data_IF_945241920148
#
_entry.id   IF_945241920148
#
_cell.length_a   1.000
_cell.length_b   1.000
_cell.length_c   1.000
_cell.angle_alpha   90.00
_cell.angle_beta   90.00
_cell.angle_gamma   90.00
#
_symmetry.space_group_name_H-M   'P 1'
#
loop_
_entity.id
_entity.type
_entity.pdbx_description
1 polymer ?
#
# COMPACT_ATOMS: atom_id res chain seq x y z
N UNK A 1 -1.96 -3.13 7.20
CA UNK A 1 -2.90 -2.65 7.96
C UNK A 1 -1.94 -2.34 8.84
N UNK A 2 -1.00 -2.93 9.72
CA UNK A 2 -0.70 -3.07 11.08
C UNK A 2 0.60 -3.67 11.26
N UNK A 3 1.71 -3.20 12.44
CA UNK A 3 2.61 -4.01 12.17
C UNK A 3 2.31 -5.83 12.32
N UNK A 4 1.56 -6.21 13.23
CA UNK A 4 1.27 -7.50 13.21
C UNK A 4 0.66 -8.37 11.84
N UNK A 5 0.45 -7.59 10.81
CA UNK A 5 -0.24 -8.09 9.39
C UNK A 5 1.33 -8.00 8.86
N UNK A 6 2.38 -7.34 8.79
CA UNK A 6 3.03 -6.78 8.16
C UNK A 6 4.47 -8.20 8.67
N UNK A 7 4.40 -8.32 9.79
CA UNK A 7 5.39 -9.96 10.99
C UNK A 7 4.76 -11.28 10.11
N UNK A 8 2.88 -11.39 9.48
CA UNK A 8 2.77 -12.36 8.65
C UNK A 8 3.30 -12.74 7.72
N UNK A 9 3.17 -11.47 7.04
CA UNK A 9 3.46 -11.42 5.49
C UNK A 9 5.18 -11.79 5.28
N UNK A 10 6.15 -11.26 6.26
CA UNK A 10 7.51 -11.79 6.38
C UNK A 10 7.54 -12.54 6.63
N UNK A 11 7.32 -13.54 7.67
CA UNK A 11 6.96 -14.52 8.27
C UNK A 11 6.88 -15.81 7.01
N UNK A 12 5.39 -15.64 6.43
CA UNK A 12 5.38 -16.24 4.92
C UNK A 12 6.24 -15.88 3.62
N UNK A 13 7.54 -14.79 3.86
CA UNK A 13 7.96 -15.18 2.70
C UNK A 13 7.98 -13.54 1.63
N UNK A 14 6.86 -13.00 1.58
CA UNK A 14 6.66 -11.93 1.02
C UNK A 14 8.09 -10.92 1.09
N UNK A 15 8.45 -10.50 -0.13
CA UNK A 15 9.53 -9.36 -0.31
C UNK A 15 9.18 -8.10 -0.15
N UNK A 16 7.97 -7.55 0.02
CA UNK A 16 8.02 -6.49 0.24
C UNK A 16 6.42 -6.03 0.99
N UNK A 17 6.11 -5.29 1.38
CA UNK A 17 4.96 -4.58 2.29
C UNK A 17 4.30 -3.53 1.45
N UNK A 18 2.88 -3.65 1.81
CA UNK A 18 2.61 -2.10 1.41
C UNK A 18 1.70 -1.67 2.16
N UNK A 19 1.57 -0.56 2.47
CA UNK A 19 0.83 0.82 3.36
C UNK A 19 -0.26 1.00 2.92
N UNK A 20 -1.35 0.77 2.43
CA UNK A 20 -2.35 1.51 1.55
C UNK A 20 -3.32 2.43 2.19
N UNK A 21 -3.28 3.77 2.00
CA UNK A 21 -4.04 4.84 2.71
C UNK A 21 -5.85 4.95 2.95
N UNK A 22 -6.56 4.04 2.05
CA UNK A 22 -7.72 3.12 2.34
C UNK A 22 -7.54 2.40 3.37
N UNK A 23 -6.42 2.09 3.62
CA UNK A 23 -6.28 0.64 4.92
C UNK A 23 -6.46 1.57 6.23
N UNK A 24 -5.41 2.09 6.11
CA UNK A 24 -5.36 3.67 7.23
C UNK A 24 -6.57 4.07 7.36
N UNK A 25 -7.51 4.52 6.57
CA UNK A 25 -8.47 5.16 6.88
C UNK A 25 -9.68 4.15 7.38
N UNK A 26 -9.40 2.80 7.09
CA UNK A 26 -10.62 2.11 7.50
C UNK A 26 -10.00 1.33 8.55
N UNK A 27 -8.98 0.93 8.68
CA UNK A 27 -8.75 0.03 10.25
C UNK A 27 -8.21 1.66 11.27
N UNK A 28 -7.15 2.19 11.45
CA UNK A 28 -7.01 3.33 12.03
C UNK A 28 -7.99 4.28 12.68
N UNK A 29 -8.68 4.50 12.13
CA UNK A 29 -9.71 5.48 12.17
C UNK A 29 -11.31 4.99 11.81
N UNK A 30 -11.57 4.18 11.16
CA UNK A 30 -13.32 3.36 10.82
C UNK A 30 -13.53 4.78 9.53
N UNK A 31 -12.93 5.66 9.11
CA UNK A 31 -13.13 6.66 7.82
C UNK A 31 -13.15 5.69 6.41
N UNK A 32 -14.41 6.59 5.37
CA UNK A 32 -14.32 5.96 3.95
C UNK A 32 -12.60 6.57 3.35
N UNK A 33 -11.96 6.15 2.18
CA UNK A 33 -11.37 6.28 1.40
C UNK A 33 -11.22 7.38 0.76
N UNK A 34 -11.23 9.08 1.11
CA UNK A 34 -11.45 9.86 0.29
C UNK A 34 -10.62 11.51 0.86
N UNK A 35 -9.96 10.85 1.13
CA UNK A 35 -8.48 11.81 1.39
C UNK A 35 -8.97 12.23 2.85
N UNK A 36 -9.23 11.92 3.65
CA UNK A 36 -9.77 12.18 5.26
C UNK A 36 -8.60 12.66 5.94
N UNK A 37 -7.77 11.55 5.87
CA UNK A 37 -6.58 10.79 6.81
C UNK A 37 -5.72 11.76 6.43
N UNK A 38 -4.68 12.30 7.13
CA UNK A 38 -3.55 13.19 7.09
C UNK A 38 -1.86 12.76 7.01
N UNK A 39 -0.87 13.18 6.87
CA UNK A 39 0.46 13.04 6.80
C UNK A 39 0.49 12.20 7.93
N UNK A 40 0.40 12.64 9.06
CA UNK A 40 0.72 12.58 10.58
C UNK A 40 0.09 11.01 10.88
N UNK A 41 -1.35 10.86 10.48
CA UNK A 41 -1.99 9.71 10.89
C UNK A 41 -1.16 8.37 9.51
N UNK A 42 -1.26 8.94 8.46
CA UNK A 42 -0.59 7.48 7.75
C UNK A 42 0.90 6.95 8.17
N UNK A 43 1.65 8.55 9.18
CA UNK A 43 3.16 8.15 9.75
C UNK A 43 3.08 7.43 10.71
N UNK A 44 2.06 7.04 11.85
CA UNK A 44 1.41 6.67 12.71
C UNK A 44 1.48 5.26 12.42
N UNK A 45 0.67 4.59 11.45
CA UNK A 45 1.19 3.78 11.27
C UNK A 45 2.68 3.12 10.23
N UNK A 46 2.88 4.08 9.47
CA UNK A 46 4.45 3.48 9.23
C UNK A 46 5.56 3.38 10.07
N UNK A 47 5.54 4.32 11.09
CA UNK A 47 6.51 3.95 12.07
C UNK A 47 6.38 2.49 13.22
N UNK A 48 4.90 2.27 13.41
CA UNK A 48 4.75 0.74 13.51
C UNK A 48 5.25 -0.51 13.23
N UNK A 49 5.03 -0.12 11.85
CA UNK A 49 5.32 -1.13 10.71
C UNK A 49 6.63 -1.44 10.42
N UNK A 50 7.61 -0.32 10.05
CA UNK A 50 8.91 -0.41 10.02
C UNK A 50 9.82 -0.82 11.28
N UNK A 51 8.72 -0.66 12.54
CA UNK A 51 9.90 -0.78 13.52
C UNK A 51 9.66 -2.18 13.95
N UNK A 52 8.16 -2.93 13.39
CA UNK A 52 8.26 -4.51 13.59
C UNK A 52 8.39 -5.33 12.50
N UNK A 53 8.97 -4.81 11.20
CA UNK A 53 9.24 -5.57 9.98
C UNK A 53 10.66 -4.81 9.20
N UNK A 54 11.42 -5.85 9.07
CA UNK A 54 12.34 -5.21 8.23
C UNK A 54 12.23 -5.66 6.37
N UNK A 55 10.97 -5.79 5.96
CA UNK A 55 10.53 -5.50 4.61
C UNK A 55 10.54 -4.40 4.01
N UNK A 56 11.14 -3.93 2.83
CA UNK A 56 10.59 -2.83 1.94
C UNK A 56 8.90 -2.80 2.15
N UNK A 57 8.83 -1.34 2.93
CA UNK A 57 7.49 -0.59 2.83
C UNK A 57 7.27 0.24 1.65
N UNK A 58 6.29 0.32 0.75
CA UNK A 58 6.00 0.74 -0.26
C UNK A 58 4.84 1.60 0.48
N UNK A 59 4.85 2.55 0.86
CA UNK A 59 3.33 3.79 1.38
C UNK A 59 2.97 4.64 0.02
N UNK A 60 1.20 4.49 0.15
CA UNK A 60 0.03 5.28 -0.46
C UNK A 60 0.42 6.63 0.54
N UNK A 61 0.84 7.63 -0.19
CA UNK A 61 0.58 9.21 -0.15
C UNK A 61 -0.20 10.21 -0.64
N UNK A 62 -1.52 9.22 -1.14
CA UNK A 62 -2.56 10.02 -2.09
C UNK A 62 -1.63 11.03 -2.78
N UNK A 63 -2.26 11.86 -2.68
CA UNK A 63 -1.52 13.20 -3.71
C UNK A 63 -0.51 14.55 -2.49
N UNK A 64 -0.16 13.69 -1.84
CA UNK A 64 0.73 14.78 -0.67
C UNK A 64 0.26 15.33 0.03
N UNK A 65 -0.34 15.28 0.52
CA UNK A 65 -1.33 16.14 1.25
C UNK A 65 -1.38 17.56 1.06
N UNK A 66 -1.10 18.25 0.10
CA UNK A 66 -0.98 19.35 -0.06
C UNK A 66 -0.28 19.74 -1.52
N UNK A 67 0.43 21.45 -1.29
CA UNK A 67 0.88 21.51 -2.97
C UNK A 67 2.46 21.04 -2.71
N UNK A 68 3.53 21.11 -3.45
CA UNK A 68 4.87 20.80 -3.56
C UNK A 68 5.86 20.53 -2.43
N UNK A 69 5.64 21.79 -1.13
CA UNK A 69 6.01 22.00 -0.40
C UNK A 69 5.80 20.79 0.92
N UNK A 70 4.47 20.71 0.88
CA UNK A 70 3.43 19.45 2.08
C UNK A 70 4.42 18.44 1.15
N UNK A 71 4.44 18.06 -0.10
CA UNK A 71 5.28 16.77 -0.99
C UNK A 71 6.24 16.99 -0.54
N UNK A 72 7.09 17.41 -0.62
CA UNK A 72 8.69 17.80 -0.18
C UNK A 72 9.15 17.18 1.01
N UNK A 73 7.91 17.53 2.12
CA UNK A 73 8.23 17.68 3.94
C UNK A 73 7.72 15.71 3.64
N UNK A 74 6.84 15.36 2.82
CA UNK A 74 5.97 14.03 3.52
C UNK A 74 6.79 13.15 2.91
N UNK A 75 8.16 13.30 1.92
CA UNK A 75 9.03 11.89 1.31
C UNK A 75 10.11 12.44 2.45
N UNK A 76 10.50 13.21 3.10
CA UNK A 76 11.64 13.47 4.19
C UNK A 76 10.93 12.62 5.56
N UNK A 77 10.05 13.00 5.99
CA UNK A 77 9.19 12.06 6.80
C UNK A 77 9.06 10.55 6.65
N UNK A 78 8.57 10.32 5.36
CA UNK A 78 8.70 9.08 4.90
C UNK A 78 9.57 8.20 5.39
N UNK A 79 10.90 8.88 4.49
CA UNK A 79 12.17 8.11 4.65
C UNK A 79 12.87 8.39 6.11
N UNK A 80 12.41 9.01 6.91
CA UNK A 80 13.20 9.23 7.87
C UNK A 80 12.37 8.04 9.15
N UNK A 81 11.29 7.80 8.33
CA UNK A 81 10.47 6.31 8.84
C UNK A 81 10.70 4.89 8.66
N UNK A 82 11.42 5.31 7.82
CA UNK A 82 11.90 3.60 7.37
C UNK A 82 11.22 3.00 5.92
N UNK A 83 10.43 4.15 5.42
CA UNK A 83 9.68 3.63 4.43
C UNK A 83 10.60 3.56 3.08
N UNK A 84 10.95 2.62 2.30
CA UNK A 84 11.69 2.16 1.12
C UNK A 84 10.85 3.14 -0.57
N UNK A 85 9.88 3.06 -0.04
CA UNK A 85 8.85 3.68 -1.50
C UNK A 85 7.57 4.33 -0.74
N UNK A 86 7.60 5.35 -1.65
CA UNK A 86 5.87 5.93 -1.96
C UNK A 86 5.24 6.23 -3.40
N UNK A 87 4.06 6.00 -3.33
CA UNK A 87 3.54 6.26 -4.26
C UNK A 87 2.73 7.40 -3.98
N UNK A 88 2.25 8.75 -5.22
CA UNK A 88 1.89 9.69 -5.54
C UNK A 88 0.87 9.82 -6.59
N UNK A 89 -0.19 10.30 -6.56
CA UNK A 89 -1.04 9.98 -7.64
C UNK A 89 -1.81 11.20 -8.06
N UNK A 90 -2.07 11.23 -9.77
CA UNK A 90 -2.75 12.59 -10.80
C UNK A 90 -4.06 12.97 -10.24
N UNK A 91 -4.60 12.36 -9.10
CA UNK A 91 -5.98 12.99 -8.44
C UNK A 91 -5.94 13.89 -7.89
N UNK A 92 -7.11 14.73 -8.15
CA UNK A 92 -7.69 15.85 -7.66
C UNK A 92 -7.63 15.94 -6.06
N UNK A 93 -6.91 16.65 -4.97
CA UNK A 93 -7.02 16.15 -3.40
C UNK A 93 -8.28 15.81 -2.69
N UNK A 94 -9.62 16.61 -3.67
CA UNK A 94 -10.99 15.58 -3.09
C UNK A 94 -10.78 14.33 -3.78
N UNK A 95 -9.78 13.16 -3.66
CA UNK A 95 -9.41 12.23 -4.33
C UNK A 95 -10.80 10.80 -4.11
N UNK A 96 -11.08 9.79 -4.92
CA UNK A 96 -11.54 8.52 -4.57
C UNK A 96 -10.78 7.46 -4.50
N UNK A 97 -11.42 6.07 -4.47
CA UNK A 97 -10.86 5.15 -4.30
C UNK A 97 -10.14 4.42 -6.00
N UNK A 98 -9.07 4.13 -6.28
CA UNK A 98 -8.65 4.25 -8.01
C UNK A 98 -10.45 3.28 -8.82
N UNK A 99 -10.55 2.02 -8.10
CA UNK A 99 -11.69 1.60 -9.05
C UNK A 99 -13.10 2.17 -8.85
N UNK A 100 -13.34 3.38 -8.46
CA UNK A 100 -14.89 3.88 -8.37
C UNK A 100 -14.99 4.90 -9.38
N UNK A 101 -15.92 5.27 -9.77
CA UNK A 101 -16.64 6.07 -11.00
C UNK A 101 -16.31 7.71 -10.56
N UNK A 102 -16.08 8.18 -11.87
CA UNK A 102 -16.33 10.00 -11.34
C UNK A 102 -15.06 10.30 -10.55
N UNK A 103 -13.82 9.49 -10.97
CA UNK A 103 -12.54 10.30 -10.82
C UNK A 103 -12.19 11.82 -11.14
N UNK A 104 -11.41 12.32 -10.95
CA UNK A 104 -11.31 13.93 -11.33
C UNK A 104 -10.02 13.89 -11.39
N UNK A 105 -8.82 14.17 -12.11
CA UNK A 105 -7.34 13.97 -12.25
C UNK A 105 -6.78 15.24 -12.57
N UNK A 106 -5.51 16.05 -12.28
CA UNK A 106 -5.30 16.86 -12.61
C UNK A 106 -4.28 17.08 -14.02
N UNK A 107 -4.24 18.02 -14.22
CA UNK A 107 -3.12 18.42 -15.44
C UNK A 107 -1.90 17.37 -15.70
N UNK A 108 -1.49 17.37 -16.60
CA UNK A 108 0.04 16.58 -16.66
C UNK A 108 1.12 16.97 -16.13
N UNK A 109 1.26 18.22 -16.15
CA UNK A 109 2.05 19.64 -15.91
C UNK A 109 1.93 19.54 -13.99
N UNK A 110 0.63 19.59 -13.37
CA UNK A 110 0.79 19.80 -12.05
C UNK A 110 1.40 18.04 -11.76
N UNK A 111 1.13 16.98 -12.36
CA UNK A 111 1.29 15.79 -12.03
C UNK A 111 2.66 15.78 -11.92
N UNK A 112 3.57 16.04 -13.19
CA UNK A 112 5.02 16.44 -13.72
C UNK A 112 5.18 17.14 -12.14
N UNK A 113 5.07 18.05 -11.88
CA UNK A 113 5.35 19.15 -10.61
C UNK A 113 5.81 18.48 -9.17
N UNK A 114 4.36 17.40 -9.07
CA UNK A 114 4.14 16.91 -7.89
C UNK A 114 5.33 15.71 -7.86
N UNK A 115 6.23 15.44 -8.94
CA UNK A 115 7.21 13.91 -9.09
C UNK A 115 8.25 15.33 -8.86
N UNK A 116 8.50 15.85 -9.35
CA UNK A 116 9.97 16.51 -9.28
C UNK A 116 9.65 17.42 -7.68
N UNK A 117 8.87 17.73 -6.87
CA UNK A 117 8.81 17.71 -5.62
C UNK A 117 9.35 16.98 -5.34
N UNK A 118 8.84 15.36 -4.75
CA UNK A 118 9.06 14.11 -4.42
C UNK A 118 9.94 13.94 -4.55
N UNK A 119 11.01 14.08 -6.06
CA UNK A 119 12.12 13.40 -6.46
C UNK A 119 13.39 14.52 -5.92
N UNK A 120 13.10 15.86 -5.67
CA UNK A 120 14.15 16.89 -5.12
C UNK A 120 13.96 16.90 -3.70
N UNK A 121 13.32 15.95 -3.13
CA UNK A 121 12.74 16.10 -1.34
C UNK A 121 13.81 14.82 -1.25
N UNK A 122 14.37 13.78 -2.25
CA UNK A 122 14.83 12.30 -1.41
C UNK A 122 16.29 12.93 -0.78
N UNK A 123 16.61 12.43 0.35
CA UNK A 123 17.52 12.28 1.12
C UNK A 123 18.31 11.03 1.48
N UNK A 124 17.70 9.59 0.46
CA UNK A 124 18.39 8.66 0.23
C UNK A 124 17.77 8.39 -1.19
N UNK A 125 19.17 7.76 -1.68
CA UNK A 125 19.28 7.89 -2.87
C UNK A 125 18.67 6.01 -3.31
N UNK A 126 18.40 5.37 -2.85
CA UNK A 126 17.58 4.29 -2.95
C UNK A 126 16.08 4.63 -2.47
N UNK A 127 15.76 5.18 -1.78
CA UNK A 127 14.30 5.47 -1.91
C UNK A 127 13.59 5.82 -3.11
N UNK A 128 12.47 4.91 -3.76
CA UNK A 128 11.92 5.29 -4.54
C UNK A 128 10.84 5.84 -4.82
N UNK A 129 10.77 7.02 -5.54
CA UNK A 129 9.71 7.37 -6.45
C UNK A 129 8.09 6.96 -6.97
N UNK A 130 6.94 6.49 -7.06
CA UNK A 130 6.36 6.01 -7.80
C UNK A 130 5.24 6.89 -8.20
N UNK A 131 5.29 7.09 -9.51
CA UNK A 131 4.08 7.75 -9.80
C UNK A 131 2.94 7.32 -10.39
N UNK A 132 1.74 7.04 -9.47
CA UNK A 132 0.31 6.33 -9.98
C UNK A 132 -0.34 7.74 -11.00
N UNK A 133 -0.86 7.10 -12.10
CA UNK A 133 -1.63 7.79 -12.76
C UNK A 133 -3.21 6.70 -12.67
N UNK A 134 -4.42 7.58 -12.87
CA UNK A 134 -5.36 7.42 -13.00
C UNK A 134 -7.05 7.94 -14.28
N UNK A 135 -5.39 8.16 -15.19
CA UNK A 135 -5.99 8.63 -16.61
C UNK A 135 -6.27 7.66 -17.03
N UNK A 136 -6.58 6.41 -17.21
CA UNK A 136 -6.53 5.61 -17.97
C UNK A 136 -8.57 5.93 -17.97
N UNK A 137 -8.74 5.62 -16.90
CA UNK A 137 -10.15 6.23 -16.71
C UNK A 137 -10.78 7.05 -17.07
N UNK A 138 -10.11 8.12 -17.37
CA UNK A 138 -10.41 9.63 -17.53
C UNK A 138 -10.47 9.89 -18.76
N UNK A 139 -9.25 9.77 -19.24
CA UNK A 139 -8.67 10.05 -20.44
C UNK A 139 -8.32 8.86 -21.64
N UNK A 140 -8.26 7.84 -21.20
CA UNK A 140 -7.89 7.09 -22.18
C UNK A 140 -6.77 6.28 -22.17
N UNK A 141 -5.97 5.65 -22.79
CA UNK A 141 -4.81 4.71 -23.01
C UNK A 141 -3.68 5.59 -23.46
N UNK A 142 -3.76 6.23 -24.51
CA UNK A 142 -2.70 7.04 -25.16
C UNK A 142 -2.81 8.29 -23.85
N UNK A 143 -3.17 8.96 -23.34
CA UNK A 143 -2.82 10.01 -22.21
C UNK A 143 -2.52 9.31 -20.93
N UNK A 144 -2.87 8.29 -20.60
CA UNK A 144 -2.31 7.12 -19.34
C UNK A 144 -0.73 7.00 -19.67
N UNK A 145 -0.79 6.92 -20.88
CA UNK A 145 0.72 6.46 -21.20
C UNK A 145 1.53 7.37 -21.12
N UNK A 146 1.43 8.85 -22.12
CA UNK A 146 1.83 9.88 -22.17
C UNK A 146 2.27 10.51 -20.73
N UNK A 147 1.40 10.82 -19.69
CA UNK A 147 1.48 11.18 -18.25
C UNK A 147 2.34 10.19 -17.74
N UNK A 148 2.71 9.03 -17.82
CA UNK A 148 3.51 8.18 -17.31
C UNK A 148 4.86 8.39 -18.00
N UNK A 149 4.74 8.59 -19.31
CA UNK A 149 6.51 8.50 -19.24
C UNK A 149 6.69 9.98 -18.89
N UNK A 150 5.86 11.06 -19.09
CA UNK A 150 5.86 12.44 -18.09
C UNK A 150 6.67 12.21 -17.12
N UNK A 151 6.00 11.67 -16.17
CA UNK A 151 6.17 11.49 -14.92
C UNK A 151 7.64 10.90 -15.00
N UNK A 152 8.39 9.29 -15.38
CA UNK A 152 9.43 8.73 -15.77
C UNK A 152 10.51 9.93 -16.04
N UNK A 153 10.54 10.89 -17.08
CA UNK A 153 11.33 12.06 -17.54
C UNK A 153 11.50 12.79 -16.29
N UNK A 154 10.58 13.44 -15.41
CA UNK A 154 10.63 13.84 -14.43
C UNK A 154 11.51 13.57 -12.77
N UNK A 155 11.92 11.73 -13.25
CA UNK A 155 12.53 11.36 -12.11
C UNK A 155 11.44 10.04 -11.36
N UNK A 156 10.37 9.72 -11.76
CA UNK A 156 9.42 8.56 -11.24
C UNK A 156 10.55 7.37 -11.47
N UNK A 157 10.80 7.06 -10.61
CA UNK A 157 11.40 5.46 -10.70
C UNK A 157 10.70 4.29 -11.09
N UNK A 158 9.58 4.47 -10.86
CA UNK A 158 8.46 3.19 -11.13
C UNK A 158 6.99 4.05 -11.66
N UNK A 159 6.11 3.51 -12.03
CA UNK A 159 5.46 3.47 -12.10
C UNK A 159 3.71 2.38 -12.10
N UNK A 160 2.74 3.27 -11.67
CA UNK A 160 1.40 2.54 -11.34
C UNK A 160 0.27 2.96 -11.69
N UNK A 161 -0.12 2.05 -12.65
CA UNK A 161 -1.59 2.71 -13.59
C UNK A 161 -1.86 2.01 -12.85
N UNK A 162 -3.21 2.90 -13.05
CA UNK A 162 -4.42 2.48 -11.88
C UNK A 162 -5.76 1.98 -12.98
N UNK A 163 -6.52 0.83 -12.36
CA UNK A 163 -7.56 0.29 -12.95
C UNK A 163 -7.70 -0.60 -14.27
N UNK A 164 -6.30 -0.83 -15.06
CA UNK A 164 -6.16 -1.39 -15.97
C UNK A 164 -7.13 -2.72 -15.83
N UNK A 165 -7.29 -2.99 -16.87
CA UNK A 165 -8.56 -4.30 -17.53
C UNK A 165 -8.18 -5.38 -18.07
N UNK A 166 -7.09 -5.53 -19.04
CA UNK A 166 -6.48 -6.38 -20.02
C UNK A 166 -4.93 -6.51 -19.87
N UNK A 167 -4.37 -7.92 -20.16
CA UNK A 167 -3.01 -8.15 -20.16
C UNK A 167 -2.58 -7.29 -21.61
N UNK A 168 -3.23 -7.03 -21.98
CA UNK A 168 -2.64 -6.50 -23.89
C UNK A 168 -2.35 -4.36 -23.29
N UNK A 169 -3.36 -4.19 -21.77
CA UNK A 169 -3.26 -2.65 -21.52
C UNK A 169 -2.27 -2.23 -20.76
N UNK A 170 -1.74 -3.41 -19.84
CA UNK A 170 -0.30 -3.65 -19.51
C UNK A 170 0.84 -4.18 -19.95
N UNK A 171 1.15 -4.84 -20.63
CA UNK A 171 2.33 -4.87 -21.89
C UNK A 171 2.44 -3.54 -22.66
N UNK A 172 1.24 -2.60 -23.09
CA UNK A 172 1.56 -1.41 -23.86
C UNK A 172 2.09 -0.59 -22.92
N UNK A 173 1.78 -0.32 -21.34
CA UNK A 173 2.32 0.15 -20.23
C UNK A 173 3.98 -0.07 -20.49
N UNK A 174 4.14 -0.86 -20.06
CA UNK A 174 5.58 -2.01 -19.62
C UNK A 174 6.51 -1.54 -21.01
N UNK A 175 6.10 -1.78 -22.27
CA UNK A 175 6.65 -1.44 -23.48
C UNK A 175 6.99 0.07 -23.53
N UNK A 176 6.10 0.90 -22.94
CA UNK A 176 6.61 2.63 -23.47
C UNK A 176 7.19 3.64 -22.18
N UNK A 177 6.84 2.60 -20.80
CA UNK A 177 6.96 3.77 -19.95
C UNK A 177 8.95 3.19 -19.84
N UNK A 178 9.40 2.29 -19.97
CA UNK A 178 10.95 1.81 -19.91
C UNK A 178 11.16 1.32 -18.50
N UNK A 179 10.55 1.83 -17.06
CA UNK A 179 10.53 1.75 -15.65
C UNK A 179 9.84 0.31 -15.55
N UNK A 180 10.27 -0.39 -14.34
CA UNK A 180 9.32 -1.28 -13.51
C UNK A 180 7.55 -0.47 -13.17
N UNK A 181 6.76 -1.62 -13.44
CA UNK A 181 5.15 -1.09 -13.31
C UNK A 181 4.84 -2.38 -12.19
N UNK A 182 4.10 -1.30 -11.33
CA UNK A 182 3.14 -2.10 -10.72
C UNK A 182 2.13 -2.41 -11.23
N UNK A 183 1.12 -3.97 -10.86
CA UNK A 183 0.02 -4.27 -10.86
C UNK A 183 -0.99 -3.95 -9.66
N UNK A 184 -2.02 -3.10 -9.51
CA UNK A 184 -3.05 -3.68 -8.83
C UNK A 184 -4.13 -4.56 -8.32
N UNK A 185 -4.06 -5.46 -7.58
CA UNK A 185 -4.60 -6.45 -8.27
C UNK A 185 -5.81 -6.88 -6.69
N UNK A 186 -7.37 -6.15 -6.71
CA UNK A 186 -8.08 -6.17 -5.44
C UNK A 186 -9.02 -6.51 -6.11
N UNK A 187 -9.62 -7.43 -5.21
CA UNK A 187 -11.12 -8.06 -5.16
C UNK A 187 -11.88 -7.00 -5.09
N UNK A 188 -12.84 -6.82 -6.15
CA UNK A 188 -13.92 -6.10 -6.31
C UNK A 188 -14.15 -5.11 -7.24
N UNK A 189 -12.76 -4.58 -7.58
CA UNK A 189 -12.01 -3.65 -8.31
C UNK A 189 -12.54 -3.95 -9.93
N UNK A 190 -12.47 -2.59 -10.72
CA UNK A 190 -11.95 -3.38 -12.07
C UNK A 190 -11.08 -4.00 -12.68
N UNK A 191 -10.09 -4.40 -12.10
CA UNK A 191 -9.23 -5.38 -13.02
C UNK A 191 -9.59 -6.56 -12.89
N UNK A 192 -9.32 -7.52 -13.69
CA UNK A 192 -9.18 -9.22 -13.18
C UNK A 192 -8.12 -9.14 -12.40
N UNK A 193 -8.39 -10.65 -11.71
CA UNK A 193 -7.88 -11.10 -10.89
C UNK A 193 -6.17 -11.95 -11.47
N UNK A 194 -5.61 -11.06 -11.97
CA UNK A 194 -4.63 -12.04 -12.77
C UNK A 194 -3.47 -12.54 -11.65
N UNK A 195 -2.96 -13.43 -12.35
CA UNK A 195 -2.05 -14.58 -12.00
C UNK A 195 -0.70 -13.72 -11.80
N UNK A 196 0.21 -14.02 -10.85
CA UNK A 196 1.56 -13.04 -11.35
C UNK A 196 2.20 -13.47 -12.78
N UNK A 197 2.20 -15.21 -12.65
CA UNK A 197 2.54 -15.42 -14.27
C UNK A 197 2.44 -14.65 -15.28
N UNK A 198 1.25 -14.44 -15.37
CA UNK A 198 0.48 -13.47 -16.59
C UNK A 198 0.47 -12.21 -16.73
N UNK A 199 0.95 -11.77 -14.95
CA UNK A 199 1.78 -10.36 -15.50
C UNK A 199 2.85 -10.34 -15.50
N UNK A 200 3.87 -11.36 -14.95
CA UNK A 200 5.13 -11.40 -15.32
C UNK A 200 5.16 -11.06 -16.76
N UNK A 201 4.63 -12.05 -17.65
CA UNK A 201 4.59 -12.27 -18.96
C UNK A 201 4.71 -11.11 -19.84
N UNK A 202 3.75 -10.08 -19.73
CA UNK A 202 3.72 -8.66 -19.99
C UNK A 202 4.41 -7.61 -19.12
N UNK A 203 5.19 -8.19 -18.71
CA UNK A 203 6.94 -7.18 -18.32
C UNK A 203 6.18 -6.47 -16.61
N UNK A 204 5.30 -6.77 -16.05
CA UNK A 204 4.72 -6.45 -14.76
C UNK A 204 6.12 -6.96 -13.67
N UNK A 205 6.68 -5.79 -13.03
CA UNK A 205 7.35 -5.97 -11.72
C UNK A 205 6.78 -6.18 -10.31
N UNK A 206 6.00 -5.65 -9.87
CA UNK A 206 5.47 -5.59 -8.58
C UNK A 206 3.80 -6.05 -9.21
N UNK A 207 3.17 -6.71 -8.52
CA UNK A 207 1.94 -7.67 -7.53
C UNK A 207 1.40 -7.17 -6.58
N UNK A 208 0.14 -6.15 -6.86
CA UNK A 208 0.25 -5.54 -5.08
C UNK A 208 -1.17 -5.98 -4.99
N UNK A 209 -1.58 -6.53 -3.71
CA UNK A 209 -3.01 -6.97 -3.18
C UNK A 209 -3.28 -6.22 -1.88
N UNK A 210 -3.49 -4.85 -2.11
CA UNK A 210 -3.84 -3.68 -1.49
C UNK A 210 -4.43 -4.13 0.17
N UNK A 211 -5.32 -5.02 0.46
CA UNK A 211 -6.33 -4.96 0.97
C UNK A 211 -6.91 -6.54 1.22
N UNK A 212 -6.49 -7.76 0.84
CA UNK A 212 -7.02 -8.90 0.04
C UNK A 212 -6.88 -9.46 2.19
N UNK A 213 -6.02 -9.38 2.82
CA UNK A 213 -5.83 -9.94 4.44
C UNK A 213 -6.88 -9.56 5.15
N UNK A 214 -6.80 -7.57 5.17
CA UNK A 214 -7.81 -7.06 6.05
C UNK A 214 -9.06 -7.40 5.43
N UNK A 215 -9.35 -7.70 4.44
CA UNK A 215 -11.07 -7.80 4.17
C UNK A 215 -11.10 -9.65 4.46
N UNK A 216 -10.42 -10.76 4.41
CA UNK A 216 -10.58 -11.91 5.13
C UNK A 216 -10.62 -11.21 6.65
N UNK A 217 -9.61 -11.12 7.27
CA UNK A 217 -9.82 -10.67 8.98
C UNK A 217 -11.42 -9.85 9.04
N UNK A 218 -11.45 -8.76 8.40
CA UNK A 218 -12.82 -8.20 8.50
C UNK A 218 -14.17 -9.19 8.32
N UNK A 219 -14.07 -10.24 7.29
CA UNK A 219 -15.14 -11.07 7.59
C UNK A 219 -15.31 -12.25 8.54
N UNK A 220 -13.76 -12.49 9.01
CA UNK A 220 -13.84 -13.49 10.33
C UNK A 220 -14.27 -12.67 11.53
N UNK A 221 -13.81 -11.45 11.90
CA UNK A 221 -14.21 -10.80 13.33
C UNK A 221 -15.94 -10.54 12.64
N UNK A 222 -16.05 -9.90 11.70
CA UNK A 222 -17.97 -10.21 11.66
C UNK A 222 -18.38 -11.51 12.51
N UNK A 223 -17.69 -12.42 11.97
CA UNK A 223 -18.41 -13.50 12.17
C UNK A 223 -18.69 -14.15 13.30
N UNK A 224 -17.48 -13.77 14.06
CA UNK A 224 -17.09 -13.64 15.58
C UNK A 224 -17.93 -13.18 16.14
N UNK A 225 -18.32 -11.98 16.20
CA UNK A 225 -19.07 -10.82 16.79
C UNK A 225 -20.51 -11.29 16.81
N UNK A 226 -21.27 -11.74 15.63
CA UNK A 226 -22.27 -12.47 15.42
C UNK A 226 -22.45 -13.46 16.17
N UNK A 227 -22.31 -14.77 16.35
CA UNK A 227 -21.58 -15.57 16.84
C UNK A 227 -22.10 -15.25 18.57
N UNK A 228 -21.14 -14.74 18.73
CA UNK A 228 -20.86 -14.07 20.21
C UNK A 228 -22.52 -13.30 20.50
N UNK A 229 -23.24 -12.76 19.43
CA UNK A 229 -24.33 -12.09 20.25
C UNK A 229 -25.38 -13.19 19.78
N UNK A 230 -25.37 -14.37 19.12
CA UNK A 230 -26.25 -14.67 19.13
C UNK A 230 -26.52 -16.51 19.84
N UNK A 231 -24.69 -16.34 20.26
CA UNK A 231 -25.28 -17.87 21.10
C UNK A 231 -24.54 -17.83 22.27
N UNK A 232 -24.35 -16.64 22.61
CA UNK A 232 -23.80 -16.30 24.11
C UNK A 232 -22.29 -16.71 24.47
N UNK A 233 -21.67 -17.59 23.10
CA UNK A 233 -20.01 -17.90 23.43
C UNK A 233 -19.55 -17.87 22.05
N UNK A 234 -17.96 -17.57 21.67
CA UNK A 234 -17.87 -17.77 20.55
C UNK A 234 -17.14 -19.39 20.13
N UNK A 235 -17.13 -20.54 20.92
CA UNK A 235 -17.15 -21.61 20.75
C UNK A 235 -16.91 -22.37 19.50
N UNK A 236 -18.00 -22.18 18.90
CA UNK A 236 -18.65 -22.62 17.38
C UNK A 236 -17.75 -21.63 16.38
N UNK A 237 -16.89 -20.84 16.66
CA UNK A 237 -15.70 -20.08 15.49
C UNK A 237 -14.34 -20.22 16.00
N UNK A 238 -13.53 -20.83 17.22
CA UNK A 238 -12.46 -21.46 17.32
C UNK A 238 -12.09 -22.02 16.08
N UNK A 239 -12.27 -22.65 16.20
CA UNK A 239 -11.61 -23.41 14.74
C UNK A 239 -11.16 -22.38 13.62
N UNK A 240 -11.42 -21.52 13.14
CA UNK A 240 -11.18 -20.06 12.67
C UNK A 240 -9.82 -19.04 13.09
N UNK A 241 -9.70 -19.09 14.16
CA UNK A 241 -8.91 -18.25 15.16
C UNK A 241 -7.95 -18.77 14.77
N UNK A 242 -6.82 -17.79 14.93
CA UNK A 242 -5.47 -18.27 14.84
C UNK A 242 -5.16 -18.92 16.54
N UNK A 243 -4.61 -19.66 16.67
CA UNK A 243 -3.93 -19.93 18.36
C UNK A 243 -3.35 -19.52 19.08
N UNK A 244 -3.21 -19.36 20.38
CA UNK A 244 -2.02 -18.53 21.44
C UNK A 244 -0.54 -18.68 20.71
N UNK A 245 -0.25 -20.13 20.43
CA UNK A 245 0.68 -20.39 20.28
C UNK A 245 1.15 -20.17 18.83
N UNK A 246 0.53 -19.83 17.75
CA UNK A 246 0.68 -19.59 16.53
C UNK A 246 0.94 -17.99 16.81
N UNK A 247 0.37 -17.30 17.42
CA UNK A 247 0.58 -15.73 18.27
C UNK A 247 1.79 -15.55 18.45
N UNK A 248 1.52 -16.22 19.49
CA UNK A 248 3.60 -16.04 20.11
C UNK A 248 4.65 -16.55 19.21
N UNK A 249 4.37 -16.86 18.50
CA UNK A 249 5.25 -17.52 17.53
C UNK A 249 5.64 -16.62 16.56
N UNK A 250 4.71 -15.97 16.40
CA UNK A 250 4.68 -14.37 15.44
C UNK A 250 5.65 -13.33 15.56
N UNK A 251 4.89 -13.37 17.21
CA UNK A 251 5.72 -11.87 18.22
C UNK A 251 7.18 -12.35 18.39
N UNK A 252 7.91 -13.66 18.58
CA UNK A 252 8.54 -14.10 19.17
C UNK A 252 8.83 -14.20 21.06
N UNK A 253 7.12 -14.36 21.57
CA UNK A 253 6.73 -14.09 22.83
C UNK A 253 8.43 -14.93 23.36
N UNK A 254 8.37 -15.99 23.13
CA UNK A 254 9.47 -16.95 24.18
C UNK A 254 10.54 -16.59 24.00
N UNK A 255 11.88 -15.63 23.05
CA UNK A 255 12.27 -14.61 23.41
C UNK A 255 12.58 -13.80 24.61
N UNK A 256 11.36 -13.35 24.25
CA UNK A 256 10.90 -12.17 25.37
C UNK A 256 11.30 -12.60 26.94
N UNK A 257 10.19 -13.85 27.08
CA UNK A 257 10.43 -14.58 28.23
C UNK A 257 11.95 -15.14 28.51
N UNK A 258 12.38 -15.95 27.45
CA UNK A 258 14.02 -16.30 28.20
C UNK A 258 14.75 -14.82 28.46
N UNK A 259 14.64 -13.63 28.17
CA UNK A 259 15.34 -12.46 28.02
C UNK A 259 15.12 -12.19 29.65
N UNK A 260 14.12 -11.97 29.73
CA UNK A 260 13.41 -11.87 30.88
C UNK A 260 14.70 -12.87 32.48
N UNK A 261 14.03 -13.97 32.07
CA UNK A 261 14.52 -14.83 32.84
C UNK A 261 15.92 -14.63 32.90
N UNK A 262 16.59 -14.74 32.22
CA UNK A 262 18.39 -14.57 31.96
C UNK A 262 18.82 -12.77 32.76
N UNK A 263 17.82 -11.98 32.55
CA UNK A 263 17.57 -10.57 33.63
C UNK A 263 17.84 -10.63 34.70
N UNK A 264 16.49 -11.30 35.11
CA UNK A 264 16.20 -11.53 36.60
C UNK A 264 16.67 -12.94 37.02
N UNK A 265 16.93 -13.77 36.89
CA UNK A 265 16.81 -15.06 37.65
C UNK A 265 18.56 -15.31 37.45
N UNK A 266 19.36 -14.27 38.20
CA UNK A 266 20.49 -14.29 38.46
C UNK A 266 20.58 -14.38 39.79
N UNK A 267 20.29 -16.02 40.47
CA UNK A 267 21.09 -16.31 41.65
C UNK A 267 21.23 -18.30 41.31
#
# INVERSE_FOLDING_TARGET
>A
INAYTALMAEKVGHKAIYLSGGGVAACSFGTPDLGITTLKDVLEDVLRITDASTLPLLVDIDTGWGGNFNIARCVREMIRAGAAAVHIEDQVMQKRCGHRPNKAIVSQDEMVNRVKAAVDAKTDDDFVIMARTDALAVEGMDSAVERAIACVEAGADMIFPEAINTLEQYQTFTEAVKVPCLANITEFGATPLFTAEELAGVGIKIQLFPLSAFRAMSNAALNVYQHILSDGTQQNTIASMQTRMELYDFLGYHDYEQKLDELFNQD
#
